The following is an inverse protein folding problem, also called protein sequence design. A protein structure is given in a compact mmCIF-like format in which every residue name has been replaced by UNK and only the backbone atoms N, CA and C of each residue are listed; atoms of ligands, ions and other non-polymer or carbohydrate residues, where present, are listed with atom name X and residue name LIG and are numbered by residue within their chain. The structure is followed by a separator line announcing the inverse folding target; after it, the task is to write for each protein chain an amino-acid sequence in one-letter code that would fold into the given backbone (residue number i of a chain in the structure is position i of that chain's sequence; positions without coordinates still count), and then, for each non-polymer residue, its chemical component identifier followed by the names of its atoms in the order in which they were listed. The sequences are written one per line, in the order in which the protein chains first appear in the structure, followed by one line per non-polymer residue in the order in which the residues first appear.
data_IF_699717057875
#
_entry.id   IF_699717057875
#
_cell.length_a   1.000
_cell.length_b   1.000
_cell.length_c   1.000
_cell.angle_alpha   90.00
_cell.angle_beta   90.00
_cell.angle_gamma   90.00
#
_symmetry.space_group_name_H-M   'P 1'
#
loop_
_entity.id
_entity.type
_entity.pdbx_description
1 polymer ?
#
# COMPACT_ATOMS: atom_id res chain seq x y z
N UNK A 1 -36.90 19.95 -0.99
CA UNK A 1 -36.82 21.05 0.10
C UNK A 1 -35.44 21.43 -0.16
N UNK A 2 -35.07 22.92 -0.42
CA UNK A 2 -33.81 23.54 -0.19
C UNK A 2 -33.18 23.60 0.75
N UNK A 3 -32.44 21.97 0.55
CA UNK A 3 -31.46 22.21 2.28
C UNK A 3 -30.64 23.51 2.08
N UNK A 4 -30.84 24.42 3.59
CA UNK A 4 -30.15 25.44 4.22
C UNK A 4 -28.76 25.49 3.45
N UNK A 5 -28.34 26.67 3.61
CA UNK A 5 -26.43 26.72 3.26
C UNK A 5 -26.22 27.51 4.48
N UNK A 6 -24.59 27.09 4.65
CA UNK A 6 -24.16 27.67 5.38
C UNK A 6 -22.32 27.73 4.69
N UNK A 7 -22.30 28.97 5.56
CA UNK A 7 -20.78 29.27 5.03
C UNK A 7 -19.80 28.99 6.23
N UNK A 8 -18.73 28.36 5.26
CA UNK A 8 -17.46 27.92 5.95
C UNK A 8 -16.02 28.20 5.56
N UNK A 9 -15.61 28.54 6.81
CA UNK A 9 -14.10 29.46 6.12
C UNK A 9 -13.23 28.60 5.49
N UNK A 10 -12.33 28.05 4.56
CA UNK A 10 -11.48 27.38 4.00
C UNK A 10 -10.35 28.46 3.31
N UNK A 11 -9.29 27.85 3.42
CA UNK A 11 -7.87 28.30 3.11
C UNK A 11 -8.19 28.99 1.06
N UNK A 12 -7.99 30.27 0.92
CA UNK A 12 -8.15 30.93 -0.64
C UNK A 12 -7.83 29.68 -1.52
N UNK A 13 -6.36 29.55 -1.36
CA UNK A 13 -5.55 28.18 -2.35
C UNK A 13 -6.47 27.02 -2.26
N UNK A 14 -7.00 26.56 -1.51
CA UNK A 14 -7.63 25.22 -1.67
C UNK A 14 -8.81 25.37 -2.31
N UNK A 15 -9.76 26.20 -2.35
CA UNK A 15 -10.83 26.86 -2.91
C UNK A 15 -10.43 27.17 -4.57
N UNK A 16 -8.90 27.91 -4.93
CA UNK A 16 -8.88 27.97 -6.09
C UNK A 16 -8.55 26.80 -6.84
N UNK A 17 -7.81 25.73 -6.10
CA UNK A 17 -7.78 24.59 -6.86
C UNK A 17 -8.84 23.54 -7.00
N UNK A 18 -9.97 23.59 -6.13
CA UNK A 18 -11.26 22.53 -6.23
C UNK A 18 -11.87 23.87 -7.66
N UNK A 19 -11.87 24.59 -7.47
CA UNK A 19 -12.56 25.41 -8.42
C UNK A 19 -12.24 25.19 -9.71
N UNK A 20 -10.95 24.85 -9.91
CA UNK A 20 -10.24 24.34 -11.67
C UNK A 20 -10.63 23.17 -11.73
N UNK A 21 -10.57 22.28 -10.68
CA UNK A 21 -11.33 20.76 -11.03
C UNK A 21 -12.74 20.94 -11.16
N UNK A 22 -13.63 21.88 -10.08
CA UNK A 22 -14.96 21.51 -10.45
C UNK A 22 -14.96 21.87 -12.13
N UNK A 23 -14.38 22.64 -12.45
CA UNK A 23 -14.35 23.46 -13.80
C UNK A 23 -13.96 22.15 -15.05
N UNK A 24 -12.93 21.60 -14.66
CA UNK A 24 -12.47 20.77 -15.88
C UNK A 24 -13.72 19.38 -15.81
N UNK A 25 -14.39 18.96 -14.49
CA UNK A 25 -15.53 18.25 -14.66
C UNK A 25 -16.63 18.90 -15.39
N UNK A 26 -17.17 20.13 -15.93
CA UNK A 26 -18.35 21.00 -16.00
C UNK A 26 -18.93 21.22 -14.45
N UNK A 27 -18.76 21.21 -13.26
CA UNK A 27 -19.61 21.29 -12.49
C UNK A 27 -19.50 22.48 -11.57
N UNK A 28 -20.74 22.83 -10.77
CA UNK A 28 -20.57 24.10 -9.87
C UNK A 28 -19.55 24.10 -8.69
N UNK A 29 -18.89 25.00 -8.66
CA UNK A 29 -17.88 24.36 -7.13
C UNK A 29 -18.53 23.91 -6.25
N UNK A 30 -20.33 24.36 -5.37
CA UNK A 30 -21.01 23.88 -4.72
C UNK A 30 -21.28 22.51 -4.26
N UNK A 31 -21.50 22.09 -6.07
CA UNK A 31 -21.72 20.71 -6.12
C UNK A 31 -20.45 19.72 -5.67
N UNK A 32 -19.11 20.06 -6.19
CA UNK A 32 -17.93 19.74 -5.67
C UNK A 32 -17.52 19.50 -4.35
N UNK A 33 -18.25 21.00 -3.27
CA UNK A 33 -17.50 20.58 -2.15
C UNK A 33 -18.59 19.78 -1.55
N UNK A 34 -20.02 20.30 -1.56
CA UNK A 34 -20.81 19.32 -1.22
C UNK A 34 -20.67 17.35 -1.41
N UNK A 35 -20.06 16.96 -2.65
CA UNK A 35 -19.67 15.95 -2.76
C UNK A 35 -18.43 15.23 -1.85
N UNK A 36 -17.56 16.09 -1.89
CA UNK A 36 -16.22 16.10 -1.14
C UNK A 36 -16.27 15.58 0.16
N UNK A 37 -17.20 16.60 1.19
CA UNK A 37 -17.79 16.36 2.44
C UNK A 37 -18.31 15.02 2.50
N UNK A 38 -19.61 14.84 1.73
CA UNK A 38 -20.19 13.36 1.82
C UNK A 38 -19.14 12.54 1.28
N UNK A 39 -17.93 11.96 0.82
CA UNK A 39 -17.14 11.73 0.72
C UNK A 39 -15.97 11.55 2.33
N UNK A 40 -16.08 12.23 2.91
CA UNK A 40 -15.29 12.89 3.73
C UNK A 40 -15.76 12.00 5.14
N UNK A 41 -17.34 12.12 5.13
CA UNK A 41 -18.02 11.22 5.79
C UNK A 41 -18.90 9.95 5.97
N UNK A 42 -18.13 9.51 4.70
CA UNK A 42 -18.02 8.51 4.37
C UNK A 42 -17.11 7.60 4.89
N UNK A 43 -15.58 8.23 4.68
CA UNK A 43 -14.73 7.66 5.47
C UNK A 43 -14.74 7.52 6.59
N UNK A 44 -15.17 8.68 7.46
CA UNK A 44 -15.45 8.14 8.77
C UNK A 44 -16.15 7.39 9.25
N UNK A 45 -17.82 7.10 8.22
CA UNK A 45 -18.88 6.09 8.77
C UNK A 45 -18.01 4.91 8.99
N UNK A 46 -17.01 4.26 7.57
CA UNK A 46 -16.09 3.40 7.79
C UNK A 46 -15.03 3.35 8.53
N UNK A 47 -14.85 3.93 9.43
CA UNK A 47 -14.00 4.06 11.00
C UNK A 47 -12.44 4.38 10.40
N UNK A 48 -12.64 5.38 9.07
CA UNK A 48 -10.62 6.00 8.73
C UNK A 48 -11.17 7.19 8.50
N UNK A 49 -9.55 7.07 9.05
CA UNK A 49 -8.98 8.60 8.89
C UNK A 49 -9.10 9.37 7.62
N UNK A 50 -8.77 10.99 7.42
CA UNK A 50 -9.30 11.18 5.88
C UNK A 50 -7.68 11.15 5.35
N UNK A 51 -6.72 10.95 5.54
CA UNK A 51 -5.26 10.93 5.51
C UNK A 51 -5.50 9.25 5.00
N UNK A 52 -5.65 8.52 5.35
CA UNK A 52 -5.47 7.19 5.64
C UNK A 52 -6.52 6.75 4.64
N UNK A 53 -8.09 7.69 4.28
CA UNK A 53 -8.63 6.91 2.92
C UNK A 53 -7.91 7.63 1.44
N UNK A 54 -7.35 8.59 1.81
CA UNK A 54 -6.36 8.95 0.77
C UNK A 54 -5.03 8.21 0.29
N UNK A 55 -4.20 8.04 1.05
CA UNK A 55 -3.63 6.82 0.81
C UNK A 55 -3.82 5.51 0.50
N UNK A 56 -5.25 4.54 1.17
CA UNK A 56 -5.78 3.69 0.36
C UNK A 56 -5.93 3.83 -0.99
N UNK A 57 -6.49 4.91 -1.47
CA UNK A 57 -6.92 5.31 -2.81
C UNK A 57 -6.00 5.20 -3.49
N UNK A 58 -4.75 6.03 -3.46
CA UNK A 58 -3.26 6.26 -3.80
C UNK A 58 -2.07 4.75 -4.22
N UNK A 59 -2.45 4.05 -3.09
CA UNK A 59 -1.86 2.67 -2.88
C UNK A 59 -2.70 1.58 -3.76
N UNK A 60 -3.92 1.75 -3.92
CA UNK A 60 -5.18 1.00 -4.67
C UNK A 60 -4.96 1.22 -6.37
N UNK A 61 -4.75 2.52 -6.64
CA UNK A 61 -4.53 2.84 -8.48
C UNK A 61 -2.79 2.55 -8.58
N UNK A 62 -1.83 2.74 -7.42
CA UNK A 62 -0.37 1.67 -8.03
C UNK A 62 -0.94 0.63 -7.91
N UNK A 63 -1.21 -0.32 -7.42
CA UNK A 63 -1.56 -1.81 -7.44
C UNK A 63 -2.53 -2.39 -8.73
N UNK A 64 -2.93 -1.58 -9.30
CA UNK A 64 -3.87 -1.61 -10.57
C UNK A 64 -3.09 -1.24 -11.51
N UNK A 65 -2.45 -0.62 -11.34
CA UNK A 65 -1.08 0.07 -12.55
C UNK A 65 -0.25 -1.03 -12.62
N UNK A 66 0.19 -1.43 -11.47
CA UNK A 66 1.29 -3.08 -11.92
C UNK A 66 0.54 -3.93 -11.75
N UNK A 67 -0.79 -4.31 -12.30
CA UNK A 67 -1.67 -5.67 -12.85
C UNK A 67 -2.05 -6.48 -11.39
N UNK A 68 -2.10 -5.78 -10.22
CA UNK A 68 -2.40 -6.31 -9.49
C UNK A 68 -4.40 -6.34 -9.06
N UNK A 69 -4.16 -7.89 -8.99
CA UNK A 69 -6.01 -8.22 -9.02
C UNK A 69 -6.70 -8.93 -7.57
N UNK A 70 -7.19 -8.60 -7.19
CA UNK A 70 -8.02 -9.17 -6.04
C UNK A 70 -8.63 -10.16 -6.02
N UNK A 71 -8.18 -11.67 -5.41
CA UNK A 71 -8.80 -12.70 -4.92
C UNK A 71 -9.63 -13.09 -3.86
N UNK A 72 -10.46 -13.88 -4.34
CA UNK A 72 -10.91 -14.93 -2.87
C UNK A 72 -9.09 -14.85 -1.98
N UNK A 73 -9.44 -15.21 -0.61
CA UNK A 73 -8.14 -15.92 -0.42
C UNK A 73 -8.32 -17.56 -0.11
N UNK A 74 -9.07 -17.70 -0.17
CA UNK A 74 -9.25 -19.06 -0.11
C UNK A 74 -9.25 -20.25 -1.59
N UNK A 75 -9.67 -19.49 -2.77
CA UNK A 75 -8.75 -19.44 -4.04
C UNK A 75 -7.43 -19.32 -4.32
N UNK A 76 -7.01 -17.46 -3.49
CA UNK A 76 -5.23 -17.80 -4.02
C UNK A 76 -4.22 -18.50 -2.97
N UNK A 77 -5.21 -19.38 -1.33
CA UNK A 77 -4.11 -20.41 -1.05
C UNK A 77 -4.64 -22.02 -1.60
N UNK A 78 -5.62 -22.11 -2.38
CA UNK A 78 -5.76 -23.14 -3.71
C UNK A 78 -4.56 -23.28 -4.53
N UNK A 79 -4.36 -21.80 -5.10
CA UNK A 79 -3.50 -22.06 -6.28
C UNK A 79 -2.12 -21.74 -5.66
N UNK A 80 -1.61 -21.38 -4.52
CA UNK A 80 -0.51 -21.34 -3.72
C UNK A 80 -0.07 -23.15 -3.83
N UNK A 81 -0.80 -23.73 -3.15
CA UNK A 81 -1.05 -24.87 -3.14
C UNK A 81 -0.41 -25.67 -4.02
N UNK A 82 -1.47 -25.39 -5.12
CA UNK A 82 -1.01 -25.93 -6.27
C UNK A 82 0.41 -25.75 -7.36
N UNK A 83 0.59 -24.92 -7.61
CA UNK A 83 1.81 -24.23 -7.99
C UNK A 83 2.93 -25.00 -7.32
N UNK A 84 3.27 -25.00 -5.92
CA UNK A 84 4.00 -25.18 -4.79
C UNK A 84 4.47 -26.53 -5.01
N UNK A 85 4.03 -27.48 -5.32
CA UNK A 85 3.60 -29.30 -5.29
C UNK A 85 4.97 -29.25 -6.67
N UNK A 86 5.94 -28.59 -7.11
CA UNK A 86 6.60 -28.99 -8.00
C UNK A 86 7.54 -27.89 -8.29
N UNK A 87 7.08 -26.78 -8.45
CA UNK A 87 8.03 -25.56 -8.94
C UNK A 87 8.07 -23.95 -7.52
N UNK A 88 8.58 -24.51 -6.73
CA UNK A 88 8.71 -23.72 -5.16
C UNK A 88 9.40 -22.68 -5.48
N UNK A 89 10.59 -22.67 -6.13
CA UNK A 89 11.39 -21.70 -6.70
C UNK A 89 10.92 -20.83 -7.48
N UNK A 90 10.55 -21.18 -8.48
CA UNK A 90 9.91 -20.46 -9.61
C UNK A 90 9.00 -19.56 -8.98
N UNK A 91 7.84 -20.02 -8.52
CA UNK A 91 7.20 -19.12 -7.55
C UNK A 91 7.50 -18.30 -6.64
N UNK A 92 8.52 -18.48 -5.97
CA UNK A 92 8.87 -17.77 -4.95
C UNK A 92 9.90 -16.03 -5.86
N UNK A 93 10.60 -16.29 -6.85
CA UNK A 93 11.09 -15.86 -7.47
C UNK A 93 9.61 -14.93 -8.44
N UNK A 94 8.80 -15.14 -9.06
CA UNK A 94 8.07 -14.51 -9.23
C UNK A 94 7.28 -13.48 -8.00
N UNK A 95 7.61 -13.35 -6.95
CA UNK A 95 6.85 -13.40 -5.91
C UNK A 95 7.84 -11.82 -5.36
N UNK A 96 8.77 -11.96 -5.88
CA UNK A 96 10.01 -11.18 -5.78
C UNK A 96 10.35 -10.49 -6.75
N UNK A 97 9.95 -10.90 -7.84
CA UNK A 97 9.95 -9.79 -9.10
C UNK A 97 8.89 -8.57 -8.79
N UNK A 98 7.95 -9.27 -8.67
CA UNK A 98 6.24 -8.45 -8.57
C UNK A 98 6.86 -7.67 -7.52
N UNK A 99 7.22 -7.58 -5.70
CA UNK A 99 7.66 -6.79 -5.18
C UNK A 99 8.52 -5.64 -5.72
N UNK A 100 9.50 -6.03 -6.59
CA UNK A 100 10.59 -5.29 -6.72
C UNK A 100 9.99 -4.32 -8.23
N UNK A 101 8.75 -4.65 -8.98
CA UNK A 101 8.40 -3.60 -9.58
C UNK A 101 7.79 -2.71 -8.93
N UNK A 102 6.83 -2.94 -7.97
CA UNK A 102 6.03 -2.52 -6.78
C UNK A 102 6.67 -1.50 -6.31
N UNK A 103 8.29 -1.87 -5.49
CA UNK A 103 8.99 -0.91 -4.98
C UNK A 103 9.67 0.08 -5.69
N UNK A 104 10.20 0.10 -7.04
CA UNK A 104 10.63 1.10 -7.49
C UNK A 104 9.68 1.72 -8.37
N UNK A 105 8.72 1.36 -8.63
CA UNK A 105 7.00 2.16 -8.77
C UNK A 105 6.94 3.23 -7.49
N UNK A 106 6.86 2.40 -6.66
CA UNK A 106 6.80 3.31 -4.96
C UNK A 106 7.82 4.70 -5.34
N UNK A 107 9.32 4.18 -5.30
CA UNK A 107 10.79 5.06 -4.87
C UNK A 107 10.39 6.21 -5.75
N UNK A 108 9.81 5.80 -7.05
CA UNK A 108 9.58 7.10 -7.93
C UNK A 108 8.85 8.10 -8.48
N UNK A 109 7.74 7.77 -7.13
CA UNK A 109 6.37 8.50 -7.44
C UNK A 109 5.91 9.07 -5.98
N UNK A 110 6.51 8.64 -4.65
CA UNK A 110 6.45 8.90 -3.39
C UNK A 110 7.55 9.72 -2.51
N UNK A 111 7.53 10.72 -2.16
CA UNK A 111 8.50 11.26 -1.34
C UNK A 111 8.81 10.26 0.18
N UNK A 112 7.82 9.40 0.71
CA UNK A 112 8.03 8.60 1.41
C UNK A 112 7.64 6.79 1.00
N UNK A 113 7.99 6.74 -0.01
CA UNK A 113 7.77 4.84 -0.27
C UNK A 113 7.42 4.20 0.80
N UNK A 114 8.35 3.97 2.01
CA UNK A 114 8.26 2.75 2.81
C UNK A 114 6.63 3.00 3.61
N UNK A 115 6.56 4.32 4.19
CA UNK A 115 5.17 5.05 4.67
C UNK A 115 3.98 4.01 3.72
N UNK A 116 3.98 4.37 2.27
CA UNK A 116 3.02 4.04 1.13
C UNK A 116 2.90 2.59 1.16
N UNK A 117 3.58 1.95 1.27
CA UNK A 117 4.31 0.27 1.48
C UNK A 117 3.44 -0.25 2.56
N UNK A 118 3.82 0.45 3.52
CA UNK A 118 3.08 -0.38 5.18
C UNK A 118 1.87 -0.12 4.90
N UNK A 119 1.24 1.37 4.41
CA UNK A 119 -0.24 1.28 4.42
C UNK A 119 -0.83 0.00 3.11
N UNK A 120 -0.32 0.38 2.11
CA UNK A 120 -0.41 -0.95 1.36
C UNK A 120 -0.75 -2.00 1.87
N UNK A 121 0.12 -2.83 2.68
CA UNK A 121 0.32 -3.79 3.30
C UNK A 121 -0.82 -4.09 4.25
N UNK A 122 -1.22 -2.96 5.28
CA UNK A 122 -2.15 -2.90 6.05
C UNK A 122 -3.55 -2.82 4.78
N UNK A 123 -3.89 -1.97 3.86
CA UNK A 123 -4.92 -2.54 3.17
C UNK A 123 -5.44 -3.58 2.85
N UNK A 124 -3.99 -4.21 2.02
CA UNK A 124 -4.42 -5.02 0.66
C UNK A 124 -4.40 -6.82 1.39
N UNK A 125 -3.61 -6.91 2.41
CA UNK A 125 -3.28 -8.12 3.26
C UNK A 125 -4.55 -8.20 4.14
N UNK A 126 -5.62 -8.22 4.45
CA UNK A 126 -6.43 -8.49 5.61
C UNK A 126 -6.11 -10.10 6.22
N UNK A 127 -4.93 -10.58 5.53
CA UNK A 127 -4.37 -11.73 6.13
C UNK A 127 -3.02 -11.12 7.40
N UNK A 128 -2.88 -9.73 7.38
CA UNK A 128 -1.78 -9.06 8.51
C UNK A 128 -2.53 -8.75 9.53
N UNK A 129 -2.11 -8.97 10.73
CA UNK A 129 -3.25 -8.73 11.73
C UNK A 129 -1.91 -7.43 12.47
N UNK A 130 -0.59 -7.94 12.28
CA UNK A 130 0.31 -6.44 12.94
C UNK A 130 1.42 -6.24 11.84
N UNK A 131 2.14 -4.92 11.34
CA UNK A 131 2.79 -4.18 10.70
C UNK A 131 3.39 -3.25 11.07
N UNK A 132 4.53 -3.70 11.93
CA UNK A 132 5.75 -2.41 12.72
C UNK A 132 6.60 -2.25 11.43
N UNK A 133 6.65 -1.00 11.00
CA UNK A 133 8.15 -0.83 10.23
C UNK A 133 8.66 0.64 11.43
N UNK A 134 10.15 -0.42 12.07
CA UNK A 134 10.66 0.91 12.63
C UNK A 134 11.73 1.42 11.94
N UNK A 135 11.75 3.06 11.40
CA UNK A 135 12.69 4.06 10.50
C UNK A 135 13.57 3.82 11.58
N UNK A 136 15.17 3.53 11.31
CA UNK A 136 15.84 4.17 12.09
C UNK A 136 16.59 5.03 10.99
N UNK A 137 17.75 6.20 11.51
CA UNK A 137 18.70 6.73 10.33
C UNK A 137 19.39 5.42 9.23
N UNK A 138 19.84 4.67 9.18
CA UNK A 138 19.95 4.17 8.35
C UNK A 138 19.10 2.63 8.21
N UNK A 139 18.54 2.30 9.03
CA UNK A 139 17.95 1.05 9.08
C UNK A 139 16.52 0.76 8.98
N UNK A 140 15.86 -0.02 8.54
CA UNK A 140 14.01 0.02 8.59
C UNK A 140 14.07 -1.78 8.77
N UNK A 141 13.39 -1.93 9.89
CA UNK A 141 12.86 -2.82 10.37
C UNK A 141 11.61 -3.08 10.00
N UNK A 142 11.23 -4.34 9.72
CA UNK A 142 9.89 -4.23 9.27
C UNK A 142 9.33 -6.01 10.00
N UNK A 143 8.28 -6.01 10.55
CA UNK A 143 7.39 -7.35 11.29
C UNK A 143 5.85 -7.43 11.02
N UNK A 144 5.77 -8.64 10.22
CA UNK A 144 4.25 -8.91 9.82
C UNK A 144 4.09 -10.07 10.64
N UNK A 145 2.98 -10.03 11.14
CA UNK A 145 1.90 -11.31 12.01
C UNK A 145 0.92 -11.39 11.31
N UNK A 146 0.68 -13.08 10.95
CA UNK A 146 -0.63 -13.67 10.56
C UNK A 146 -1.00 -14.78 11.14
N UNK A 147 -2.25 -14.88 11.58
CA UNK A 147 -3.16 -16.00 12.50
C UNK A 147 -3.19 -17.49 11.36
N UNK A 148 -3.44 -16.71 10.31
CA UNK A 148 -4.28 -17.30 8.85
C UNK A 148 -3.77 -17.92 7.97
N UNK A 149 -2.16 -17.03 8.02
CA UNK A 149 -1.03 -17.37 6.54
C UNK A 149 -0.70 -18.78 6.56
N UNK A 150 -0.47 -19.38 5.44
CA UNK A 150 0.06 -20.61 5.53
C UNK A 150 1.39 -20.34 5.58
N UNK A 151 2.32 -21.79 5.20
CA UNK A 151 3.50 -21.80 5.14
C UNK A 151 4.42 -20.60 4.06
N UNK A 152 3.33 -21.65 3.08
CA UNK A 152 3.77 -21.02 1.71
C UNK A 152 3.20 -19.97 1.33
N UNK A 153 2.40 -19.49 1.67
CA UNK A 153 2.10 -17.82 1.83
C UNK A 153 2.74 -16.86 2.16
N UNK A 154 3.29 -17.14 3.47
CA UNK A 154 4.31 -16.55 4.12
C UNK A 154 5.83 -16.51 3.63
N UNK A 155 5.92 -17.26 2.97
CA UNK A 155 7.35 -17.56 2.26
C UNK A 155 6.90 -16.43 0.61
N UNK A 156 5.76 -16.74 0.17
CA UNK A 156 5.65 -15.36 -0.67
C UNK A 156 5.02 -14.03 -0.54
N UNK A 157 4.81 -13.98 0.95
CA UNK A 157 4.66 -12.31 1.33
C UNK A 157 6.17 -12.32 1.35
N UNK A 158 6.86 -12.97 2.18
CA UNK A 158 8.86 -12.55 2.53
C UNK A 158 9.55 -11.96 0.89
N UNK A 159 9.20 -12.62 0.30
CA UNK A 159 9.62 -12.43 -1.26
C UNK A 159 9.08 -11.73 -2.07
N UNK A 160 8.29 -10.82 -1.41
CA UNK A 160 7.47 -9.95 -2.07
C UNK A 160 7.79 -8.80 -1.44
N UNK A 161 7.90 -8.80 0.06
CA UNK A 161 8.63 -7.45 0.75
C UNK A 161 9.57 -7.38 0.50
N UNK A 162 10.84 -8.48 0.54
CA UNK A 162 12.13 -8.29 0.16
C UNK A 162 12.12 -7.48 -1.29
N UNK A 163 11.83 -8.01 -2.26
CA UNK A 163 11.58 -7.75 -3.04
C UNK A 163 11.22 -6.09 -3.43
N UNK A 164 9.89 -5.66 -2.85
CA UNK A 164 9.69 -4.14 -2.11
C UNK A 164 11.00 -3.40 -2.08
N UNK A 165 11.41 -4.06 -1.00
CA UNK A 165 12.33 -2.95 -0.56
C UNK A 165 14.00 -2.71 -1.42
N UNK A 166 14.32 -4.45 -1.23
CA UNK A 166 15.25 -3.63 -2.96
C UNK A 166 14.79 -2.63 -3.96
N UNK A 167 13.88 -3.16 -4.72
CA UNK A 167 13.02 -2.12 -5.73
C UNK A 167 13.46 -0.63 -5.17
N UNK A 168 13.13 -0.48 -3.91
CA UNK A 168 13.22 1.19 -3.40
C UNK A 168 14.45 0.98 -2.95
N UNK A 169 16.06 0.54 -3.56
CA UNK A 169 17.24 0.87 -2.86
C UNK A 169 17.55 0.58 -1.50
N UNK A 170 16.92 -0.45 -1.07
CA UNK A 170 17.35 -1.17 0.17
C UNK A 170 18.02 -2.30 0.05
N UNK A 171 18.88 -2.68 0.89
CA UNK A 171 19.37 -4.11 1.02
C UNK A 171 19.21 -4.90 2.04
N UNK A 172 18.08 -6.19 2.04
CA UNK A 172 18.40 -7.35 3.48
C UNK A 172 19.33 -7.35 4.02
N UNK A 173 19.45 -7.13 5.66
CA UNK A 173 20.65 -7.32 6.58
C UNK A 173 20.16 -8.91 7.47
N UNK A 174 18.55 -9.07 7.46
CA UNK A 174 18.00 -10.01 8.29
C UNK A 174 17.16 -10.50 7.49
N UNK A 175 17.17 -12.08 7.36
CA UNK A 175 15.37 -12.67 6.67
C UNK A 175 14.88 -13.83 7.47
N UNK A 176 14.41 -13.50 8.48
CA UNK A 176 13.79 -14.57 9.60
C UNK A 176 12.00 -14.96 9.40
N UNK A 177 12.06 -16.09 9.01
CA UNK A 177 10.09 -16.22 8.91
C UNK A 177 10.23 -17.64 9.71
N UNK A 178 8.58 -17.93 10.33
CA UNK A 178 7.82 -18.76 10.63
C UNK A 178 6.71 -19.00 10.19
N UNK A 179 5.74 -19.65 10.22
CA UNK A 179 4.73 -19.61 10.09
C UNK A 179 3.65 -18.74 10.02
N UNK A 180 3.18 -17.93 9.51
CA UNK A 180 2.64 -16.40 9.75
C UNK A 180 3.17 -15.34 10.35
N UNK A 181 4.67 -15.33 10.31
CA UNK A 181 5.56 -14.21 11.02
C UNK A 181 6.83 -14.19 10.18
N UNK A 182 6.66 -13.51 9.61
CA UNK A 182 7.77 -12.48 9.09
C UNK A 182 8.63 -11.64 10.11
N UNK A 183 9.70 -11.64 10.41
CA UNK A 183 11.14 -10.44 10.34
C UNK A 183 12.18 -10.01 9.44
N UNK A 184 12.10 -8.45 9.31
CA UNK A 184 13.24 -8.46 8.16
C UNK A 184 13.45 -6.94 8.40
N UNK A 185 15.26 -6.95 8.11
CA UNK A 185 15.76 -5.72 8.71
C UNK A 185 16.67 -5.51 7.38
N UNK A 186 16.28 -4.28 6.61
CA UNK A 186 16.99 -3.68 5.54
C UNK A 186 17.90 -2.71 6.15
N UNK A 187 18.89 -2.35 5.45
CA UNK A 187 19.54 -0.86 5.38
C UNK A 187 19.49 -0.44 3.90
N UNK A 188 19.50 1.01 3.70
CA UNK A 188 19.65 2.03 2.84
C UNK A 188 21.31 1.56 1.83
N UNK A 189 20.61 1.29 0.56
CA UNK A 189 22.09 1.15 -0.37
C UNK A 189 22.95 2.33 -0.01
N UNK A 190 23.95 2.48 -0.23
CA UNK A 190 25.08 3.87 -0.40
C UNK A 190 25.08 3.98 -1.95
N UNK A 191 24.39 5.18 -2.36
CA UNK A 191 24.91 5.56 -3.87
C UNK A 191 26.09 5.60 -3.85
N UNK A 192 26.67 4.83 -4.86
CA UNK A 192 28.12 4.55 -5.11
C UNK A 192 28.12 5.54 -6.35
N UNK A 193 28.30 6.77 -6.03
CA UNK A 193 28.27 7.56 -7.02
C UNK A 193 29.71 7.81 -7.63
N UNK A 194 29.51 7.10 -9.17
CA UNK A 194 30.81 7.30 -10.16
C UNK A 194 30.44 8.09 -10.90
#
# INVERSE_FOLDING_TARGET
MSKSKRLVYVSEDLIKEAMEIARREGKPLGVFVEESIELALLAKKLGYELKEAADLLEVTKANRILGGAFVPLSVFNYLVKVVSKGKSKSFNERWYESGRLHGKYLKEKFEDPIRIFKEFLKASRWDLNEIEVIDGESSVKLRCFSTVLTDKGTEALLKYVEGAFHGMGYETIRSDYMKGMIILEFKKQEDTKY
#
